data_IF_961909284500
#
_entry.id   IF_961909284500
#
_cell.length_a   1.000
_cell.length_b   1.000
_cell.length_c   1.000
_cell.angle_alpha   90.00
_cell.angle_beta   90.00
_cell.angle_gamma   90.00
#
_symmetry.space_group_name_H-M   'P 1'
#
loop_
_entity.id
_entity.type
_entity.pdbx_description
1 polymer ?
#
# COMPACT_ATOMS: atom_id res chain seq x y z
N UNK A 1 20.41 9.67 -15.05
CA UNK A 1 21.16 9.54 -13.71
C UNK A 1 22.03 10.83 -13.10
N UNK A 2 20.85 11.59 -12.33
CA UNK A 2 22.19 12.67 -12.07
C UNK A 2 23.41 12.06 -10.73
N UNK A 3 24.34 13.17 -11.06
CA UNK A 3 25.65 12.75 -10.01
C UNK A 3 25.11 13.00 -8.52
N UNK A 4 25.74 12.68 -7.71
CA UNK A 4 25.37 12.67 -6.43
C UNK A 4 25.68 14.34 -6.16
N UNK A 5 24.74 15.16 -5.11
CA UNK A 5 25.32 16.69 -5.33
C UNK A 5 26.35 16.44 -4.39
N UNK A 6 26.83 17.54 -4.81
CA UNK A 6 28.30 18.13 -3.81
C UNK A 6 28.15 19.03 -3.26
N UNK A 7 28.34 18.84 -1.73
CA UNK A 7 28.44 20.31 -1.33
C UNK A 7 29.37 21.02 -0.54
N UNK A 8 29.35 22.36 -0.35
CA UNK A 8 30.54 22.61 0.09
C UNK A 8 30.31 24.24 1.26
N UNK A 9 30.55 24.50 2.55
CA UNK A 9 29.95 25.68 2.85
C UNK A 9 31.28 26.81 2.72
N UNK A 10 30.76 27.55 2.49
CA UNK A 10 30.91 29.54 2.37
C UNK A 10 30.81 30.14 3.68
N UNK A 11 31.63 30.81 4.48
CA UNK A 11 31.53 32.23 4.97
C UNK A 11 31.18 33.05 4.62
N UNK A 12 29.81 34.18 4.33
CA UNK A 12 29.50 35.25 3.83
C UNK A 12 29.67 36.13 4.66
N UNK A 13 30.11 37.46 4.83
CA UNK A 13 30.07 38.96 5.56
C UNK A 13 29.18 39.92 5.14
N UNK A 14 28.54 39.92 6.23
CA UNK A 14 26.82 41.40 5.96
C UNK A 14 27.57 42.42 5.04
N UNK A 15 27.06 43.14 4.57
CA UNK A 15 27.25 43.77 3.34
C UNK A 15 28.55 43.58 2.68
N UNK A 16 29.17 42.80 2.58
CA UNK A 16 29.68 42.24 1.23
C UNK A 16 29.14 41.60 0.21
N UNK A 17 29.86 41.81 -0.96
CA UNK A 17 29.76 41.54 -2.46
C UNK A 17 30.32 40.72 -3.02
N UNK A 18 29.69 39.70 -3.02
CA UNK A 18 30.61 38.02 -3.52
C UNK A 18 30.32 37.69 -4.90
N UNK A 19 31.37 37.50 -6.06
CA UNK A 19 31.05 37.22 -7.04
C UNK A 19 31.15 35.41 -7.34
N UNK A 20 30.08 35.05 -8.00
CA UNK A 20 29.92 33.16 -8.30
C UNK A 20 30.57 33.27 -9.22
N UNK A 21 31.06 32.18 -9.53
CA UNK A 21 31.22 31.79 -11.11
C UNK A 21 30.97 30.07 -11.01
N UNK A 22 30.10 30.13 -11.95
CA UNK A 22 29.64 28.50 -12.47
C UNK A 22 29.85 28.38 -13.64
N UNK A 23 30.84 27.41 -13.20
CA UNK A 23 31.22 26.63 -14.65
C UNK A 23 30.93 24.73 -15.00
N UNK A 24 30.06 24.93 -16.04
CA UNK A 24 29.81 23.48 -15.79
C UNK A 24 29.99 22.97 -17.56
N UNK A 25 30.75 22.08 -17.41
CA UNK A 25 31.24 20.93 -18.39
C UNK A 25 30.03 19.70 -18.53
N UNK A 26 29.85 19.85 -19.71
CA UNK A 26 28.40 18.83 -19.72
C UNK A 26 29.08 17.70 -20.75
N UNK A 27 29.14 16.37 -20.68
CA UNK A 27 29.60 14.95 -21.22
C UNK A 27 28.43 14.53 -21.01
N UNK A 28 27.79 13.83 -22.14
CA UNK A 28 26.69 12.89 -22.20
C UNK A 28 25.30 13.30 -22.67
N UNK A 29 24.20 13.01 -22.42
CA UNK A 29 23.08 12.86 -23.51
C UNK A 29 22.18 13.59 -22.52
N UNK A 30 21.73 13.87 -21.40
CA UNK A 30 21.38 14.74 -20.89
C UNK A 30 21.73 15.76 -19.69
N UNK A 31 21.55 17.31 -20.45
CA UNK A 31 22.50 18.01 -19.89
C UNK A 31 21.49 18.63 -18.45
N UNK A 32 22.11 18.82 -17.52
CA UNK A 32 21.53 19.11 -16.45
C UNK A 32 22.23 19.74 -15.35
N UNK A 33 22.36 20.92 -14.63
CA UNK A 33 22.98 21.14 -13.48
C UNK A 33 22.05 21.82 -12.64
N UNK A 34 22.14 21.51 -11.39
CA UNK A 34 21.15 21.94 -10.01
C UNK A 34 22.05 22.87 -9.05
N UNK A 35 21.84 24.01 -8.32
CA UNK A 35 22.83 24.68 -7.99
C UNK A 35 21.60 25.42 -7.28
N UNK A 36 22.16 25.47 -6.19
CA UNK A 36 21.49 25.57 -4.58
C UNK A 36 21.79 26.49 -3.65
N UNK A 37 21.54 27.26 -2.58
CA UNK A 37 22.23 27.83 -1.60
C UNK A 37 21.58 27.70 -0.38
N UNK A 38 21.93 26.89 0.82
CA UNK A 38 21.05 27.14 1.91
C UNK A 38 21.61 28.10 2.94
N UNK A 39 20.76 28.80 3.05
CA UNK A 39 21.32 29.38 4.56
C UNK A 39 21.40 29.00 5.78
N UNK A 40 21.79 29.35 6.79
CA UNK A 40 22.37 28.47 8.20
C UNK A 40 20.53 28.34 8.67
N UNK A 41 20.26 27.32 8.95
CA UNK A 41 18.85 27.63 9.84
C UNK A 41 18.62 28.27 11.24
N UNK A 42 18.21 29.23 11.16
CA UNK A 42 17.88 30.09 12.51
C UNK A 42 17.00 29.74 13.18
N UNK A 43 15.94 28.49 12.75
CA UNK A 43 15.16 28.28 13.62
C UNK A 43 15.17 26.36 14.03
N UNK A 44 14.78 25.91 14.94
CA UNK A 44 14.59 24.33 15.05
C UNK A 44 12.91 24.41 14.55
N UNK A 45 13.08 23.75 13.48
CA UNK A 45 11.78 23.96 12.50
C UNK A 45 10.60 22.67 13.47
N UNK A 46 11.80 21.90 14.13
CA UNK A 46 11.22 20.66 14.95
C UNK A 46 10.55 21.38 15.86
N UNK A 47 11.08 22.80 16.74
CA UNK A 47 10.14 22.96 17.96
C UNK A 47 9.05 23.66 17.36
N UNK A 48 9.23 24.30 16.41
CA UNK A 48 8.33 25.22 15.88
C UNK A 48 7.11 24.50 15.20
N UNK A 49 7.48 23.02 14.70
CA UNK A 49 6.32 22.72 14.03
C UNK A 49 5.76 21.39 15.70
N UNK A 50 6.20 21.65 16.76
CA UNK A 50 5.64 20.85 17.64
C UNK A 50 5.06 21.84 18.74
N UNK A 51 5.69 23.33 19.00
CA UNK A 51 4.54 24.57 19.32
C UNK A 51 3.46 24.46 18.79
N UNK A 52 3.53 24.47 17.33
CA UNK A 52 2.37 24.87 16.54
C UNK A 52 0.58 23.62 16.88
N UNK A 53 1.91 22.27 16.90
CA UNK A 53 0.95 21.39 17.15
C UNK A 53 0.17 21.11 18.05
N UNK A 54 0.80 21.34 19.55
CA UNK A 54 0.77 21.80 21.05
C UNK A 54 -0.80 22.53 20.97
N UNK A 55 -1.21 23.90 20.15
CA UNK A 55 -1.96 24.70 20.24
C UNK A 55 -2.79 24.86 19.08
N UNK A 56 -2.67 23.96 17.89
CA UNK A 56 -4.09 23.71 17.52
C UNK A 56 -4.76 22.80 17.52
N UNK A 57 -6.06 22.73 17.22
CA UNK A 57 -6.83 22.04 17.43
C UNK A 57 -7.45 20.80 16.93
N UNK A 58 -7.10 20.60 15.64
CA UNK A 58 -6.28 19.28 14.92
C UNK A 58 -5.17 20.06 14.43
N UNK A 59 -4.04 18.86 13.94
CA UNK A 59 -3.57 18.34 13.37
C UNK A 59 -3.26 17.71 11.96
N UNK A 60 -2.99 18.50 10.34
CA UNK A 60 -2.85 17.50 9.36
C UNK A 60 -1.36 17.31 9.32
N UNK A 61 -0.20 16.47 9.25
CA UNK A 61 0.88 16.05 9.19
C UNK A 61 1.23 15.84 7.78
N UNK A 62 1.50 16.01 6.78
CA UNK A 62 1.98 15.29 5.31
C UNK A 62 3.55 15.52 5.59
N UNK A 63 3.43 13.88 5.21
CA UNK A 63 5.22 13.65 5.37
C UNK A 63 5.15 12.56 4.08
N UNK A 64 6.48 12.24 3.60
CA UNK A 64 6.87 11.48 2.71
C UNK A 64 8.08 11.03 1.88
N UNK A 65 7.96 10.62 1.19
CA UNK A 65 9.53 10.56 -0.03
C UNK A 65 9.46 11.25 -1.08
N UNK A 66 10.49 12.01 -1.80
CA UNK A 66 10.92 12.44 -2.84
C UNK A 66 11.82 11.66 -3.72
N UNK A 67 12.23 12.58 -4.52
CA UNK A 67 13.20 12.11 -5.73
C UNK A 67 14.19 11.55 -5.45
N UNK A 68 14.68 11.84 -4.14
CA UNK A 68 16.27 11.51 -3.67
C UNK A 68 15.75 10.52 -3.20
N UNK A 69 15.13 9.66 -2.77
CA UNK A 69 14.40 8.74 -1.91
C UNK A 69 13.79 7.87 -3.02
N UNK A 70 12.89 8.03 -3.99
CA UNK A 70 12.35 6.92 -4.67
C UNK A 70 12.67 7.38 -5.89
N UNK A 71 13.72 6.44 -6.66
CA UNK A 71 14.18 6.64 -7.96
C UNK A 71 14.91 5.68 -8.68
N UNK A 72 15.08 5.72 -10.14
CA UNK A 72 15.77 4.56 -10.67
C UNK A 72 17.37 4.68 -10.30
N UNK A 73 17.18 3.22 -10.03
CA UNK A 73 18.94 2.77 -9.89
C UNK A 73 19.43 3.05 -8.73
N UNK A 74 18.66 3.12 -7.79
CA UNK A 74 19.31 3.99 -6.63
C UNK A 74 18.54 2.83 -5.20
N UNK A 75 19.03 1.69 -4.79
CA UNK A 75 18.24 1.20 -3.98
C UNK A 75 18.02 2.38 -2.36
N UNK A 76 17.14 1.82 -1.88
CA UNK A 76 16.74 2.24 -0.38
C UNK A 76 17.17 1.44 0.63
N UNK A 77 18.05 2.10 1.70
CA UNK A 77 18.79 1.54 2.54
C UNK A 77 17.94 1.45 3.76
N UNK A 78 16.11 1.65 3.77
CA UNK A 78 15.38 1.03 5.02
C UNK A 78 14.29 1.89 4.40
N UNK A 79 13.01 1.06 4.94
CA UNK A 79 11.83 1.55 5.15
C UNK A 79 11.14 3.09 5.60
N UNK A 80 12.39 3.31 6.44
CA UNK A 80 12.20 4.50 7.23
C UNK A 80 11.90 6.29 6.15
N UNK A 81 10.91 6.45 6.36
CA UNK A 81 10.63 8.04 6.15
C UNK A 81 11.90 8.84 6.11
N UNK A 82 12.41 9.71 5.15
CA UNK A 82 13.55 10.41 5.19
C UNK A 82 13.61 11.63 6.24
N UNK A 83 15.01 11.93 6.44
CA UNK A 83 15.49 12.81 7.73
C UNK A 83 14.60 12.26 8.93
N UNK A 84 13.88 12.84 9.65
CA UNK A 84 13.68 13.02 11.19
C UNK A 84 11.76 12.97 10.95
N UNK A 85 10.92 12.61 9.77
CA UNK A 85 10.09 12.46 9.26
C UNK A 85 9.25 11.75 10.68
N UNK A 86 10.11 10.61 11.01
CA UNK A 86 9.41 9.58 11.78
C UNK A 86 9.63 9.94 13.69
N UNK A 87 10.78 10.67 13.55
CA UNK A 87 10.60 11.66 15.12
C UNK A 87 9.48 12.68 15.09
N UNK A 88 9.24 13.54 14.01
CA UNK A 88 7.99 14.48 13.82
C UNK A 88 6.81 14.19 14.15
N UNK A 89 6.65 12.67 13.71
CA UNK A 89 5.45 12.58 13.65
C UNK A 89 4.68 11.76 15.17
N UNK A 90 6.10 11.11 15.85
CA UNK A 90 6.25 10.66 17.43
C UNK A 90 5.82 11.95 18.23
N UNK A 91 6.62 13.24 18.21
CA UNK A 91 6.33 14.37 18.55
C UNK A 91 4.96 14.91 18.79
N UNK A 92 4.45 14.96 17.39
CA UNK A 92 3.37 15.89 17.54
C UNK A 92 2.08 15.04 17.75
N UNK A 93 1.86 13.52 17.19
CA UNK A 93 1.02 12.58 17.81
C UNK A 93 1.15 12.60 19.35
N UNK A 94 1.90 12.88 19.82
CA UNK A 94 1.98 12.64 21.46
C UNK A 94 1.38 13.83 21.96
N UNK A 95 1.60 14.82 21.43
CA UNK A 95 1.42 16.00 21.78
C UNK A 95 -0.62 16.52 21.03
N UNK A 96 -0.24 15.97 20.24
CA UNK A 96 -1.94 16.29 19.75
C UNK A 96 -2.29 15.08 19.38
N UNK A 97 -3.57 14.56 19.88
CA UNK A 97 -4.25 13.48 19.34
C UNK A 97 -5.00 13.33 18.67
N UNK A 98 -5.62 14.66 18.05
CA UNK A 98 -6.24 15.31 16.84
C UNK A 98 -5.64 15.25 15.80
N UNK A 99 -4.39 14.51 15.15
CA UNK A 99 -3.95 14.12 14.28
C UNK A 99 -4.26 13.57 13.10
N UNK A 100 -3.80 13.85 12.16
CA UNK A 100 -4.07 12.44 10.39
C UNK A 100 -2.87 12.84 10.21
N UNK A 101 -1.58 11.83 9.99
CA UNK A 101 -0.58 11.65 9.65
C UNK A 101 -0.90 11.17 8.21
N UNK A 102 -0.65 12.18 6.96
CA UNK A 102 -0.53 11.81 5.45
C UNK A 102 0.66 11.42 4.93
N UNK A 103 0.46 10.12 4.29
CA UNK A 103 1.71 9.49 3.56
C UNK A 103 1.63 9.47 2.07
N UNK A 104 2.50 10.59 1.60
CA UNK A 104 3.01 10.96 0.15
C UNK A 104 3.80 9.86 -0.19
N UNK A 105 3.59 8.77 0.02
CA UNK A 105 5.36 7.83 -0.46
C UNK A 105 4.68 6.90 -2.07
N UNK A 106 5.77 6.35 -2.81
CA UNK A 106 5.41 6.11 -3.91
C UNK A 106 5.45 4.22 -3.39
N UNK A 107 5.72 4.00 -2.19
CA UNK A 107 5.81 2.66 -1.50
C UNK A 107 5.65 2.57 -0.56
N UNK A 108 5.32 0.94 0.50
CA UNK A 108 5.57 1.10 2.13
C UNK A 108 6.64 1.62 2.25
N UNK A 109 6.11 2.22 4.03
CA UNK A 109 7.22 2.59 4.80
C UNK A 109 6.98 1.65 6.24
N UNK A 110 8.29 1.48 7.26
CA UNK A 110 7.66 1.32 8.46
C UNK A 110 7.41 2.30 8.87
N UNK A 111 6.55 1.92 10.08
CA UNK A 111 5.95 2.70 10.87
C UNK A 111 5.84 2.76 12.43
N UNK A 112 6.99 3.02 13.15
CA UNK A 112 7.51 2.33 14.47
C UNK A 112 6.47 3.19 15.13
N UNK A 113 5.90 4.37 14.84
CA UNK A 113 4.83 5.50 15.18
C UNK A 113 3.54 4.87 14.75
N UNK A 114 2.99 4.16 14.51
CA UNK A 114 1.75 3.56 14.14
C UNK A 114 0.74 3.70 15.20
N UNK A 115 1.20 2.92 16.53
CA UNK A 115 0.24 3.13 17.97
C UNK A 115 0.37 4.43 18.28
N UNK A 116 0.83 5.12 18.31
CA UNK A 116 0.60 7.00 18.28
C UNK A 116 -0.14 7.59 17.27
N UNK A 117 -0.33 7.42 16.15
CA UNK A 117 -1.15 7.93 15.32
C UNK A 117 -2.64 7.07 15.26
N UNK A 118 -3.54 8.75 15.35
CA UNK A 118 -5.32 8.37 15.43
C UNK A 118 -5.85 7.53 13.96
N UNK A 119 -4.76 8.14 13.19
CA UNK A 119 -5.59 8.54 11.43
C UNK A 119 -4.05 8.48 11.16
N UNK A 120 -4.42 7.39 9.82
CA UNK A 120 -3.26 7.38 8.62
C UNK A 120 -3.96 7.47 7.45
N UNK A 121 -3.49 8.13 6.75
CA UNK A 121 -4.25 8.23 5.21
C UNK A 121 -2.88 8.00 3.75
N UNK A 122 -2.90 6.57 3.43
CA UNK A 122 -1.89 6.59 2.56
C UNK A 122 -1.76 7.05 1.20
N UNK A 123 -1.97 7.91 0.64
CA UNK A 123 -2.03 9.26 -0.28
C UNK A 123 -1.35 8.79 -1.93
N UNK A 124 -0.59 7.68 -1.77
CA UNK A 124 0.88 7.76 -2.99
C UNK A 124 1.71 9.31 -3.44
N UNK A 125 1.28 8.86 -4.73
CA UNK A 125 1.87 10.07 -5.65
C UNK A 125 0.57 10.45 -6.54
N UNK A 126 -0.41 11.51 -5.66
CA UNK A 126 -1.73 11.73 -6.50
C UNK A 126 -1.55 12.38 -7.15
N UNK A 127 -0.69 13.15 -8.03
CA UNK A 127 -0.78 14.19 -8.99
C UNK A 127 -0.79 15.54 -8.81
N UNK A 128 -1.06 16.09 -9.74
CA UNK A 128 -2.03 17.46 -9.44
C UNK A 128 -3.12 17.73 -8.50
N UNK A 129 -4.08 17.15 -8.28
CA UNK A 129 -4.79 17.43 -7.55
C UNK A 129 -5.37 17.05 -6.25
N UNK A 130 -3.98 16.63 -5.83
CA UNK A 130 -3.48 16.34 -4.74
C UNK A 130 -4.07 16.87 -3.62
N UNK A 131 -4.37 18.49 -3.50
CA UNK A 131 -4.58 19.08 -2.44
C UNK A 131 -6.11 19.02 -2.44
N UNK A 132 -6.88 19.27 -3.27
CA UNK A 132 -8.33 18.84 -3.65
C UNK A 132 -8.87 17.61 -3.03
N UNK A 133 -8.16 16.62 -3.72
CA UNK A 133 -8.55 15.29 -3.28
C UNK A 133 -8.01 14.92 -1.90
N UNK A 134 -7.91 15.55 -1.19
CA UNK A 134 -7.11 14.91 0.46
C UNK A 134 -8.18 15.97 0.70
N UNK A 135 -8.56 17.12 0.84
CA UNK A 135 -9.30 18.12 1.80
C UNK A 135 -10.71 17.44 1.34
N UNK A 136 -10.99 17.19 -0.17
CA UNK A 136 -12.47 16.51 0.04
C UNK A 136 -12.60 15.21 0.68
N UNK A 137 -11.80 14.39 1.22
CA UNK A 137 -11.58 13.28 2.30
C UNK A 137 -11.75 13.41 3.19
N UNK A 138 -10.82 14.39 3.62
CA UNK A 138 -10.60 14.84 5.31
C UNK A 138 -11.61 15.83 5.79
N UNK A 139 -12.60 16.16 5.08
CA UNK A 139 -13.83 16.72 5.25
C UNK A 139 -15.07 16.11 5.08
N UNK A 140 -14.71 15.22 4.69
CA UNK A 140 -15.62 14.07 4.04
C UNK A 140 -16.89 14.14 3.28
N UNK A 141 -16.48 14.89 2.03
CA UNK A 141 -17.14 15.47 0.62
C UNK A 141 -17.32 14.25 -0.04
N UNK A 142 -15.93 13.35 0.26
CA UNK A 142 -15.72 11.95 -0.28
C UNK A 142 -15.55 11.40 0.66
N UNK A 143 -16.11 10.07 0.93
CA UNK A 143 -15.85 8.86 1.41
C UNK A 143 -14.69 7.93 1.02
N UNK A 144 -13.30 7.79 1.32
CA UNK A 144 -12.45 7.07 1.35
C UNK A 144 -13.06 5.88 0.98
N UNK A 145 -12.46 4.64 -0.35
CA UNK A 145 -12.71 3.60 -0.82
C UNK A 145 -11.50 3.01 -1.72
N UNK A 146 -10.26 3.28 -1.13
CA UNK A 146 -9.27 2.75 -1.87
C UNK A 146 -9.20 1.71 -0.90
N UNK A 147 -8.45 0.74 -1.26
CA UNK A 147 -7.76 -0.41 -0.57
C UNK A 147 -5.99 -1.03 -1.68
N UNK A 148 -5.31 -1.11 -0.03
CA UNK A 148 -3.56 -0.98 -0.67
C UNK A 148 -3.69 -1.97 -1.47
N UNK A 149 -2.92 -1.72 -2.78
CA UNK A 149 -2.74 -3.17 -3.81
C UNK A 149 -1.17 -3.46 -3.27
N UNK A 150 -0.88 -3.19 -1.84
CA UNK A 150 0.55 -4.07 -1.55
C UNK A 150 0.32 -4.44 -0.07
N UNK A 151 1.07 -5.20 0.38
CA UNK A 151 0.89 -5.61 1.73
C UNK A 151 2.06 -4.48 2.69
N UNK A 152 1.89 -3.96 3.77
CA UNK A 152 2.87 -2.76 4.49
C UNK A 152 3.29 -3.91 5.36
N UNK A 153 4.98 -4.07 5.34
CA UNK A 153 5.51 -4.66 6.45
C UNK A 153 5.32 -3.81 7.87
N UNK A 154 6.00 -4.82 8.99
CA UNK A 154 6.20 -4.57 10.06
C UNK A 154 7.66 -3.94 10.09
N UNK A 155 8.65 -4.39 9.31
CA UNK A 155 9.98 -4.56 9.27
C UNK A 155 10.35 -5.24 7.86
N UNK A 156 11.70 -4.33 7.44
CA UNK A 156 12.19 -4.66 6.05
C UNK A 156 12.33 -6.03 6.04
N UNK A 157 12.40 -6.84 6.99
CA UNK A 157 12.99 -7.97 7.25
C UNK A 157 11.97 -8.95 7.03
N UNK A 158 10.61 -8.56 7.09
CA UNK A 158 9.35 -9.50 7.05
C UNK A 158 9.02 -9.38 5.68
N UNK A 159 9.90 -8.92 4.46
CA UNK A 159 9.65 -9.16 3.33
C UNK A 159 10.69 -10.33 2.20
N UNK A 160 9.48 -10.42 1.73
CA UNK A 160 10.22 -11.57 0.66
C UNK A 160 11.73 -11.82 0.33
N UNK A 161 12.53 -10.67 -0.33
CA UNK A 161 13.07 -10.71 -1.07
C UNK A 161 14.44 -10.40 -0.11
N UNK A 162 14.39 -10.14 1.25
CA UNK A 162 15.23 -9.46 2.49
C UNK A 162 16.33 -10.35 2.18
N UNK A 163 16.46 -11.76 2.20
CA UNK A 163 17.43 -12.53 2.05
C UNK A 163 18.41 -12.44 1.07
N UNK A 164 17.59 -12.56 0.01
CA UNK A 164 18.29 -12.64 -1.24
C UNK A 164 18.81 -10.91 -1.95
N UNK A 165 17.99 -10.19 -1.83
CA UNK A 165 18.42 -8.82 -2.65
C UNK A 165 19.36 -7.97 -1.75
N UNK A 166 19.98 -7.61 -2.37
CA UNK A 166 20.46 -6.97 -3.67
C UNK A 166 21.29 -8.08 -4.52
N UNK A 167 21.59 -9.00 -4.04
CA UNK A 167 21.94 -10.31 -4.32
C UNK A 167 23.65 -10.40 -4.27
N UNK A 168 24.49 -11.72 -4.63
CA UNK A 168 25.87 -12.14 -4.40
C UNK A 168 26.33 -12.18 -6.06
N UNK A 169 27.65 -11.89 -6.10
CA UNK A 169 28.20 -11.89 -7.19
C UNK A 169 27.58 -11.83 -8.17
N UNK A 170 26.92 -10.67 -8.61
CA UNK A 170 26.12 -10.35 -9.81
C UNK A 170 24.55 -11.67 -10.17
N UNK A 171 24.32 -12.33 -9.15
CA UNK A 171 23.63 -13.35 -8.76
C UNK A 171 22.74 -12.75 -8.05
N UNK A 172 21.48 -13.54 -8.33
CA UNK A 172 20.15 -12.99 -7.37
C UNK A 172 19.69 -13.92 -7.60
N UNK A 173 19.19 -14.62 -6.38
CA UNK A 173 18.10 -15.94 -6.73
C UNK A 173 16.65 -15.23 -5.95
N UNK A 174 15.41 -15.79 -6.83
CA UNK A 174 14.17 -15.22 -6.42
C UNK A 174 13.52 -16.68 -5.67
N UNK A 175 14.12 -16.68 -4.56
CA UNK A 175 13.79 -17.79 -3.97
C UNK A 175 12.22 -18.27 -3.01
N UNK A 176 11.87 -17.35 -3.30
CA UNK A 176 10.46 -16.82 -2.80
C UNK A 176 9.21 -16.71 -3.72
N UNK A 177 9.97 -17.50 -5.23
CA UNK A 177 8.73 -17.89 -6.18
C UNK A 177 7.46 -17.99 -6.27
N UNK A 178 6.46 -18.14 -5.93
CA UNK A 178 5.21 -18.00 -6.26
C UNK A 178 4.63 -17.13 -5.34
N UNK A 179 6.04 -17.25 -3.77
CA UNK A 179 5.20 -16.66 -2.93
C UNK A 179 5.32 -15.12 -2.51
N UNK A 180 5.04 -14.19 -3.40
CA UNK A 180 5.13 -13.10 -3.31
C UNK A 180 4.23 -11.73 -2.51
N UNK A 181 4.12 -10.85 -2.13
CA UNK A 181 3.26 -9.80 -1.88
C UNK A 181 2.46 -11.15 -0.22
N UNK A 182 1.11 -10.59 0.24
CA UNK A 182 -0.23 -11.37 0.86
C UNK A 182 0.60 -12.74 0.91
N UNK A 183 1.16 -13.81 -0.43
CA UNK A 183 0.86 -14.90 0.12
C UNK A 183 2.38 -15.33 0.51
N UNK A 184 3.38 -14.69 0.36
CA UNK A 184 4.06 -14.60 1.73
C UNK A 184 3.91 -14.95 2.72
N UNK A 185 3.47 -13.75 3.48
CA UNK A 185 2.43 -13.43 4.94
C UNK A 185 1.70 -14.82 4.88
N UNK A 186 1.34 -14.85 4.45
CA UNK A 186 0.67 -16.14 4.42
C UNK A 186 1.17 -17.62 4.46
N UNK A 187 1.91 -17.68 3.87
CA UNK A 187 3.25 -18.86 3.84
C UNK A 187 3.66 -18.71 4.80
N UNK A 188 4.67 -17.88 5.56
CA UNK A 188 5.10 -17.58 6.48
C UNK A 188 4.88 -17.39 8.28
N UNK A 189 3.45 -17.11 7.91
CA UNK A 189 2.70 -17.11 8.98
C UNK A 189 3.44 -15.66 9.33
N UNK A 190 3.67 -14.41 8.75
CA UNK A 190 4.24 -13.03 9.33
C UNK A 190 2.53 -12.33 9.37
N UNK A 191 2.48 -11.98 10.27
CA UNK A 191 1.47 -11.01 10.43
C UNK A 191 1.88 -9.24 9.87
N UNK A 192 1.20 -8.76 8.86
CA UNK A 192 2.03 -7.54 8.14
C UNK A 192 1.19 -6.05 9.05
N UNK A 193 2.00 -5.22 8.66
CA UNK A 193 1.47 -4.20 9.76
C UNK A 193 0.23 -3.41 9.03
N UNK A 194 -0.29 -3.74 7.71
CA UNK A 194 -1.67 -3.45 6.93
C UNK A 194 -1.41 -4.64 5.68
N UNK A 195 -2.18 -5.33 5.70
CA UNK A 195 -2.38 -6.49 4.95
C UNK A 195 -2.74 -6.09 3.75
N UNK A 196 -2.23 -6.34 2.50
CA UNK A 196 -2.90 -6.05 0.81
C UNK A 196 -4.69 -6.46 1.05
N UNK A 197 -4.98 -4.94 0.62
CA UNK A 197 -6.44 -4.76 0.11
C UNK A 197 -7.08 -4.59 1.50
N UNK A 198 -6.16 -4.12 2.43
CA UNK A 198 -6.58 -3.15 3.58
C UNK A 198 -7.33 -1.47 3.37
N UNK A 199 -8.12 -0.93 3.85
CA UNK A 199 -8.95 0.49 3.31
C UNK A 199 -10.22 0.57 4.26
N UNK A 200 -10.24 1.73 4.96
CA UNK A 200 -11.14 1.69 6.04
C UNK A 200 -12.40 2.81 5.43
N UNK A 201 -12.96 2.59 5.89
CA UNK A 201 -14.32 3.85 5.46
C UNK A 201 -14.80 4.22 6.21
N UNK A 202 -15.52 5.67 5.85
CA UNK A 202 -16.40 6.47 7.53
C UNK A 202 -17.59 5.67 7.52
N UNK A 203 -17.96 4.68 6.55
CA UNK A 203 -19.19 3.75 7.09
C UNK A 203 -18.63 2.26 7.50
N UNK A 204 -20.05 1.36 7.25
CA UNK A 204 -19.42 0.17 7.50
C UNK A 204 -20.21 -0.74 6.92
N UNK A 205 -19.98 -2.03 6.58
CA UNK A 205 -20.29 -2.83 5.31
C UNK A 205 -20.80 -4.46 6.18
N UNK A 206 -21.96 -4.93 5.66
CA UNK A 206 -21.86 -5.97 6.58
C UNK A 206 -21.98 -7.09 5.22
N UNK A 207 -21.27 -7.99 5.05
CA UNK A 207 -21.37 -9.37 4.14
C UNK A 207 -22.00 -9.92 4.76
N UNK A 208 -22.88 -11.10 3.60
CA UNK A 208 -24.10 -12.10 3.92
C UNK A 208 -24.46 -12.94 3.23
N UNK A 209 -25.14 -13.90 3.51
CA UNK A 209 -25.46 -14.96 2.36
C UNK A 209 -24.50 -15.42 0.83
N UNK A 210 -23.46 -15.58 1.46
CA UNK A 210 -22.35 -16.32 0.49
C UNK A 210 -22.53 -17.54 0.48
N UNK A 211 -23.19 -18.13 -1.51
CA UNK A 211 -23.42 -19.44 -1.63
C UNK A 211 -22.70 -19.64 -3.00
N UNK A 212 -22.30 -20.57 -2.53
CA UNK A 212 -22.17 -21.54 -4.43
C UNK A 212 -23.26 -21.54 -5.40
N UNK A 213 -23.44 -20.90 -6.60
CA UNK A 213 -24.81 -21.01 -7.35
C UNK A 213 -24.00 -21.44 -8.43
N UNK A 214 -25.10 -22.26 -9.83
CA UNK A 214 -24.75 -23.11 -10.78
C UNK A 214 -24.50 -21.60 -11.48
N UNK A 215 -23.34 -21.77 -12.67
CA UNK A 215 -22.37 -20.62 -13.12
C UNK A 215 -23.68 -20.24 -14.24
N UNK A 216 -23.38 -19.07 -14.88
CA UNK A 216 -24.19 -18.76 -15.91
C UNK A 216 -23.24 -18.86 -17.33
N UNK A 217 -22.42 -18.31 -17.05
CA UNK A 217 -21.06 -18.10 -18.13
C UNK A 217 -21.12 -19.28 -18.56
N UNK A 218 -20.46 -19.35 -20.21
CA UNK A 218 -20.43 -20.85 -21.26
C UNK A 218 -19.15 -20.80 -20.66
N UNK A 219 -18.19 -20.48 -20.44
CA UNK A 219 -16.91 -20.72 -19.49
C UNK A 219 -16.88 -20.97 -17.88
N UNK A 220 -17.45 -20.43 -17.30
CA UNK A 220 -16.97 -20.32 -15.65
C UNK A 220 -17.80 -21.86 -14.96
N UNK A 221 -16.92 -22.03 -14.51
CA UNK A 221 -16.94 -23.76 -13.93
C UNK A 221 -17.44 -23.75 -12.04
N UNK A 222 -17.35 -22.44 -11.65
CA UNK A 222 -18.34 -22.28 -10.76
C UNK A 222 -18.53 -20.70 -10.28
N UNK A 223 -19.40 -20.37 -9.62
CA UNK A 223 -19.80 -19.28 -9.31
C UNK A 223 -20.38 -19.35 -7.65
N UNK A 224 -20.67 -18.22 -7.01
CA UNK A 224 -20.64 -17.75 -6.06
C UNK A 224 -21.54 -16.41 -5.85
N UNK A 225 -22.55 -16.34 -5.05
CA UNK A 225 -23.86 -15.10 -4.73
C UNK A 225 -23.56 -14.59 -3.51
N UNK A 226 -23.09 -13.02 -2.89
CA UNK A 226 -23.29 -12.70 -1.85
C UNK A 226 -24.31 -11.25 -1.93
N UNK A 227 -24.58 -11.09 -0.60
CA UNK A 227 -25.45 -9.83 -0.53
C UNK A 227 -24.33 -8.72 0.26
N UNK A 228 -24.19 -7.53 -0.08
CA UNK A 228 -23.46 -6.42 0.65
C UNK A 228 -24.72 -5.12 0.89
N UNK A 229 -24.18 -5.08 2.21
CA UNK A 229 -25.13 -4.02 2.88
C UNK A 229 -24.12 -3.04 3.44
N UNK A 230 -24.68 -1.79 2.89
CA UNK A 230 -23.89 -0.57 3.88
C UNK A 230 -24.78 -0.22 5.26
N UNK A 231 -24.28 -0.90 6.14
CA UNK A 231 -24.76 -0.88 7.27
C UNK A 231 -24.51 0.46 8.76
N UNK A 232 -24.17 1.38 7.57
CA UNK A 232 -23.39 2.76 8.22
C UNK A 232 -24.59 3.76 8.05
N UNK A 233 -24.00 4.93 8.47
CA UNK A 233 -25.02 5.76 8.48
C UNK A 233 -24.32 7.18 7.03
N UNK A 234 -23.34 7.08 6.12
CA UNK A 234 -22.78 7.71 4.81
C UNK A 234 -22.95 7.01 3.72
N UNK A 235 -23.19 7.57 2.77
CA UNK A 235 -22.63 6.65 1.36
C UNK A 235 -20.98 6.56 1.97
N UNK A 236 -21.15 5.09 0.92
CA UNK A 236 -19.91 4.75 1.03
C UNK A 236 -19.39 3.78 -0.48
N UNK A 237 -18.53 3.18 -1.04
CA UNK A 237 -18.25 1.85 -1.70
C UNK A 237 -17.01 1.56 -1.04
N UNK A 238 -17.50 -0.10 -1.26
CA UNK A 238 -16.61 -1.21 -1.09
C UNK A 238 -16.33 -1.68 -1.93
N UNK A 239 -14.59 -2.45 -2.08
CA UNK A 239 -14.33 -3.26 -2.79
C UNK A 239 -14.23 -4.58 -2.08
N UNK A 240 -15.00 -5.77 -2.60
CA UNK A 240 -15.57 -7.32 -2.08
C UNK A 240 -14.59 -8.07 -2.68
N UNK A 241 -13.51 -8.67 -2.30
CA UNK A 241 -12.33 -9.55 -2.18
C UNK A 241 -12.26 -11.04 -2.31
N UNK A 242 -12.87 -11.82 -3.46
CA UNK A 242 -12.81 -13.08 -3.70
C UNK A 242 -11.75 -13.77 -3.71
N UNK A 243 -11.07 -14.50 -2.26
CA UNK A 243 -10.24 -15.59 -2.59
C UNK A 243 -10.27 -16.70 -2.61
N UNK A 244 -9.61 -17.81 -3.44
CA UNK A 244 -9.68 -19.40 -3.30
C UNK A 244 -8.97 -19.82 -3.11
N UNK A 245 -8.71 -20.62 -1.96
CA UNK A 245 -7.85 -21.68 -1.35
C UNK A 245 -8.39 -22.55 -1.76
N UNK A 246 -7.33 -23.82 -2.25
CA UNK A 246 -7.80 -25.00 -2.48
C UNK A 246 -7.48 -26.48 -1.19
N UNK A 247 -8.47 -27.03 -0.68
CA UNK A 247 -8.24 -27.89 0.84
C UNK A 247 -7.39 -28.96 0.20
N UNK A 248 -6.48 -29.22 0.88
CA UNK A 248 -5.34 -30.29 1.13
C UNK A 248 -4.80 -30.82 -0.33
N UNK A 249 -4.44 -29.79 -1.32
CA UNK A 249 -3.72 -29.23 -2.65
C UNK A 249 -2.47 -30.47 -2.31
N UNK A 250 -1.59 -31.04 -2.95
CA UNK A 250 -1.24 -31.54 -3.41
C UNK A 250 -0.24 -31.02 -3.99
N UNK A 251 -0.11 -29.87 -4.51
CA UNK A 251 0.82 -28.94 -5.20
C UNK A 251 0.95 -27.85 -4.05
N UNK A 252 2.73 -27.84 -4.38
CA UNK A 252 3.17 -26.27 -3.83
C UNK A 252 2.34 -24.55 -4.24
N UNK A 253 1.68 -24.35 -3.71
CA UNK A 253 0.68 -23.48 -4.13
C UNK A 253 0.35 -22.12 -3.03
N UNK A 254 0.23 -20.83 -3.50
CA UNK A 254 -0.50 -19.96 -2.35
C UNK A 254 -1.92 -20.30 -1.23
N UNK A 255 -1.38 -20.08 -0.49
CA UNK A 255 -2.93 -20.90 1.06
C UNK A 255 -4.14 -20.52 0.21
N UNK A 256 -3.83 -18.93 -0.78
CA UNK A 256 -4.91 -18.48 -0.93
C UNK A 256 -4.90 -17.72 -1.90
N UNK A 257 -5.53 -17.36 -3.33
CA UNK A 257 -5.18 -16.19 -4.13
C UNK A 257 -6.59 -15.50 -4.65
N UNK A 258 -6.16 -14.18 -4.20
CA UNK A 258 -6.93 -13.28 -4.87
C UNK A 258 -7.70 -13.68 -6.62
N UNK A 259 -8.99 -14.11 -6.86
CA UNK A 259 -8.92 -13.88 -7.94
C UNK A 259 -9.97 -12.94 -8.72
N UNK A 260 -10.87 -12.67 -7.77
CA UNK A 260 -12.05 -11.21 -8.37
C UNK A 260 -11.94 -10.74 -7.54
N UNK A 261 -12.83 -9.12 -7.80
CA UNK A 261 -13.32 -8.59 -6.96
C UNK A 261 -14.04 -7.10 -7.55
N UNK A 262 -14.48 -6.59 -6.47
CA UNK A 262 -16.03 -5.62 -7.36
C UNK A 262 -16.12 -5.07 -6.42
N UNK A 263 -16.29 -3.69 -6.92
CA UNK A 263 -16.29 -2.32 -6.41
C UNK A 263 -17.96 -1.92 -6.53
N UNK A 264 -18.89 -1.83 -5.11
CA UNK A 264 -19.85 -1.35 -5.46
C UNK A 264 -20.68 -0.22 -4.31
N UNK A 265 -21.10 0.86 -4.87
CA UNK A 265 -21.68 1.82 -3.91
C UNK A 265 -23.02 1.64 -3.51
N UNK A 266 -22.89 2.10 -2.46
CA UNK A 266 -24.34 1.49 -1.43
C UNK A 266 -24.79 2.98 -0.88
N UNK A 267 -26.01 3.60 -1.07
CA UNK A 267 -26.73 4.27 0.19
C UNK A 267 -26.68 3.28 1.41
N UNK A 268 -26.71 4.56 2.84
CA UNK A 268 -27.15 4.24 3.98
C UNK A 268 -28.12 3.17 4.19
N UNK A 269 -27.94 1.49 4.69
CA UNK A 269 -29.09 0.64 4.43
C UNK A 269 -29.48 0.09 2.87
N UNK A 270 -28.78 0.09 1.83
CA UNK A 270 -28.66 -0.47 0.40
C UNK A 270 -27.99 -1.32 0.68
N UNK A 271 -28.95 -2.37 0.15
CA UNK A 271 -28.02 -3.80 -0.03
C UNK A 271 -27.90 -4.30 -1.41
N UNK A 272 -26.91 -4.94 -2.15
CA UNK A 272 -26.67 -4.90 -3.30
C UNK A 272 -25.95 -6.68 -3.16
N UNK A 273 -26.33 -7.28 -4.36
CA UNK A 273 -26.19 -8.90 -4.64
C UNK A 273 -25.04 -8.34 -6.09
N UNK A 274 -23.70 -9.73 -5.09
CA UNK A 274 -22.93 -9.34 -6.11
C UNK A 274 -22.79 -11.32 -6.40
N UNK A 275 -22.17 -11.66 -7.72
CA UNK A 275 -21.81 -12.44 -8.61
C UNK A 275 -20.50 -12.63 -9.22
N UNK A 276 -19.67 -14.02 -7.94
CA UNK A 276 -18.28 -13.75 -8.97
C UNK A 276 -18.83 -15.24 -9.81
N UNK A 277 -18.25 -15.18 -10.55
CA UNK A 277 -17.31 -16.11 -11.59
C UNK A 277 -16.29 -17.10 -12.23
N UNK A 278 -15.89 -18.07 -11.90
CA UNK A 278 -14.91 -18.49 -12.02
C UNK A 278 -14.33 -19.30 -13.37
N UNK A 279 -13.59 -18.98 -14.13
CA UNK A 279 -13.42 -20.28 -14.95
C UNK A 279 -12.25 -21.42 -14.87
N UNK A 280 -11.91 -22.33 -15.46
CA UNK A 280 -10.73 -22.78 -15.26
C UNK A 280 -9.48 -22.42 -15.03
N UNK A 281 -9.41 -21.37 -15.60
CA UNK A 281 -8.10 -20.81 -16.03
C UNK A 281 -8.07 -20.03 -14.40
N UNK A 282 -8.74 -19.34 -13.86
CA UNK A 282 -8.79 -18.78 -12.10
C UNK A 282 -8.42 -19.68 -11.26
N UNK A 283 -8.79 -21.27 -11.85
CA UNK A 283 -8.87 -21.69 -10.28
C UNK A 283 -7.13 -23.11 -11.06
N UNK A 284 -6.53 -22.59 -12.23
CA UNK A 284 -5.59 -23.56 -12.56
C UNK A 284 -4.10 -23.46 -12.15
N UNK A 285 -3.29 -24.21 -12.04
CA UNK A 285 -2.23 -24.40 -11.60
C UNK A 285 -1.15 -24.22 -13.47
N UNK A 286 -0.19 -24.37 -13.01
CA UNK A 286 1.13 -24.57 -14.14
C UNK A 286 1.69 -25.98 -14.04
N UNK A 287 1.49 -26.84 -14.85
CA UNK A 287 1.70 -28.64 -14.79
C UNK A 287 3.41 -28.56 -15.74
N UNK A 288 4.27 -28.33 -15.07
CA UNK A 288 5.59 -28.66 -15.69
C UNK A 288 5.49 -30.07 -16.12
N UNK A 289 5.02 -31.37 -15.51
CA UNK A 289 5.33 -32.41 -16.30
C UNK A 289 4.14 -32.74 -17.59
N UNK A 290 3.30 -31.76 -17.38
CA UNK A 290 2.03 -31.85 -18.58
C UNK A 290 2.14 -30.67 -19.47
N UNK A 291 2.88 -29.62 -19.35
CA UNK A 291 2.93 -28.50 -20.42
C UNK A 291 1.84 -28.12 -20.41
N UNK A 292 0.97 -27.92 -19.60
CA UNK A 292 -0.32 -27.46 -19.57
C UNK A 292 -0.55 -26.61 -18.37
N UNK A 293 -2.04 -25.72 -18.29
CA UNK A 293 -2.71 -25.46 -17.02
C UNK A 293 -4.04 -26.73 -16.58
N UNK A 294 -3.52 -27.03 -15.72
CA UNK A 294 -5.03 -28.07 -15.39
C UNK A 294 -5.48 -27.58 -14.02
N UNK A 295 -6.69 -27.83 -13.62
CA UNK A 295 -7.32 -27.68 -12.33
C UNK A 295 -7.34 -28.74 -11.77
N UNK A 296 -6.83 -29.02 -10.25
CA UNK A 296 -6.63 -29.76 -9.35
C UNK A 296 -8.42 -30.81 -9.05
N UNK A 297 -8.45 -31.93 -8.90
CA UNK A 297 -9.84 -32.44 -8.33
C UNK A 297 -9.59 -31.94 -6.88
N UNK A 298 -10.19 -31.55 -6.44
CA UNK A 298 -10.10 -30.76 -4.76
C UNK A 298 -11.62 -30.33 -4.85
N UNK A 299 -11.61 -29.93 -2.99
CA UNK A 299 -12.70 -29.03 -2.53
C UNK A 299 -11.64 -27.07 -2.64
N UNK A 300 -12.36 -26.52 -3.41
CA UNK A 300 -12.15 -25.11 -3.56
C UNK A 300 -12.99 -24.28 -2.57
N UNK A 301 -12.35 -23.95 -1.75
CA UNK A 301 -13.06 -22.91 -0.85
C UNK A 301 -13.02 -21.41 -1.05
N UNK A 302 -14.09 -20.73 -1.52
CA UNK A 302 -14.16 -19.11 -1.75
C UNK A 302 -14.27 -18.04 -0.28
N UNK A 303 -13.61 -17.10 -0.24
CA UNK A 303 -13.17 -16.37 0.81
C UNK A 303 -13.65 -15.33 0.29
N UNK A 304 -14.61 -14.34 0.87
CA UNK A 304 -15.28 -13.22 0.83
C UNK A 304 -14.50 -12.32 1.56
N UNK A 305 -13.80 -11.15 1.41
CA UNK A 305 -13.52 -10.02 2.40
C UNK A 305 -13.41 -8.84 2.08
N UNK A 306 -13.09 -8.09 3.07
CA UNK A 306 -12.27 -6.36 3.12
C UNK A 306 -10.91 -6.56 2.68
N UNK A 307 -10.33 -7.43 3.06
CA UNK A 307 -8.56 -7.20 2.94
C UNK A 307 -8.53 -8.77 3.01
N UNK A 308 -7.13 -9.75 2.25
CA UNK A 308 -6.75 -10.62 2.94
C UNK A 308 -6.38 -11.15 4.08
N UNK A 309 -6.42 -10.63 4.51
CA UNK A 309 -6.50 -10.81 6.42
C UNK A 309 -8.09 -10.68 7.37
N UNK A 310 -8.76 -9.77 6.12
CA UNK A 310 -10.15 -9.62 6.84
C UNK A 310 -11.77 -10.39 6.42
N UNK A 311 -11.34 -11.52 6.01
CA UNK A 311 -12.30 -12.39 5.59
C UNK A 311 -13.75 -12.69 6.45
N UNK A 312 -14.75 -12.50 5.96
CA UNK A 312 -16.07 -12.18 6.47
C UNK A 312 -16.66 -13.59 6.20
N UNK A 313 -16.82 -13.89 5.33
CA UNK A 313 -17.49 -15.19 4.79
C UNK A 313 -16.95 -16.02 4.06
N UNK A 314 -16.88 -17.70 3.79
CA UNK A 314 -16.73 -18.40 3.37
C UNK A 314 -17.73 -19.53 2.89
N UNK A 315 -17.69 -20.30 1.79
CA UNK A 315 -18.17 -21.31 1.20
C UNK A 315 -17.15 -22.17 0.35
N UNK A 316 -17.60 -23.24 -0.18
CA UNK A 316 -17.15 -24.65 -0.96
C UNK A 316 -17.87 -24.66 -1.84
N UNK A 317 -16.86 -25.59 -2.80
CA UNK A 317 -17.79 -26.16 -3.80
C UNK A 317 -16.04 -27.42 -4.01
N UNK A 318 -16.80 -28.45 -4.67
CA UNK A 318 -16.08 -29.44 -5.17
C UNK A 318 -15.85 -29.53 -6.69
N UNK A 319 -14.53 -29.64 -7.72
CA UNK A 319 -14.45 -29.20 -8.58
C UNK A 319 -13.52 -30.92 -8.83
N UNK A 320 -13.98 -31.74 -10.25
CA UNK A 320 -13.31 -32.84 -10.42
C UNK A 320 -14.05 -34.10 -11.02
#
# INVERSE_FOLDING_TARGET
MGSAPKRGKIEFKEGQTYSLVIEYKWEGRFPAVQIGMQAPDQHDLMEEATSLAKEADAVILIVGTNSDWETEGNDRASLDLPSNQDELIEKVCDLNKNTVVVLNTGSPCEMSWVDKANSILQCWFPGQEFGNSLSDVLFGEVNPSGKLPTTFPKNLSDTPAYSTYPGKDLQMDYEEGLFIGYRWYDREEIEPLFAFGHGLSYTTFEYSNLRAVPPKGTSSVAAFELDITNSGDVFGKEIVQGYVKVSESKIDRPIKELKKFEKVSLEPGESKKITFELTERDLSFWSETNQSWQVEPAEYIFEVGASAIDIRESTSVWLG
#
